data_IF_308604669933
#
_entry.id   IF_308604669933
#
_cell.length_a   1.000
_cell.length_b   1.000
_cell.length_c   1.000
_cell.angle_alpha   90.00
_cell.angle_beta   90.00
_cell.angle_gamma   90.00
#
_symmetry.space_group_name_H-M   'P 1'
#
loop_
_entity.id
_entity.type
_entity.pdbx_description
1 polymer ?
#
# COMPACT_ATOMS: atom_id res chain seq x y z
N UNK A 1 -27.45 -33.33 -10.87
CA UNK A 1 -26.72 -32.25 -11.05
C UNK A 1 -26.37 -31.66 -9.81
N UNK A 2 -25.22 -31.89 -9.56
CA UNK A 2 -24.86 -30.78 -8.07
C UNK A 2 -24.08 -29.88 -8.94
N UNK A 3 -24.66 -28.68 -8.42
CA UNK A 3 -24.76 -27.19 -8.95
C UNK A 3 -22.85 -27.03 -7.68
N UNK A 4 -22.04 -27.03 -8.41
CA UNK A 4 -20.61 -26.20 -7.45
C UNK A 4 -21.12 -24.36 -7.15
N UNK A 5 -21.16 -24.39 -6.27
CA UNK A 5 -21.22 -22.99 -5.72
C UNK A 5 -19.36 -22.63 -5.65
N UNK A 6 -19.51 -21.11 -6.64
CA UNK A 6 -17.94 -20.79 -6.88
C UNK A 6 -17.87 -20.23 -5.18
N UNK A 7 -16.80 -20.84 -4.31
CA UNK A 7 -16.37 -20.46 -3.53
C UNK A 7 -15.51 -19.50 -3.27
N UNK A 8 -15.55 -17.76 -3.18
CA UNK A 8 -15.01 -17.38 -3.26
C UNK A 8 -13.60 -16.76 -2.83
N UNK A 9 -12.61 -17.71 -2.76
CA UNK A 9 -11.41 -17.87 -1.87
C UNK A 9 -11.08 -16.44 -1.76
N UNK A 10 -11.18 -15.63 -0.81
CA UNK A 10 -11.01 -14.80 -0.93
C UNK A 10 -9.15 -14.89 -0.39
N UNK A 11 -9.12 -14.71 -1.59
CA UNK A 11 -6.76 -14.68 -1.59
C UNK A 11 -6.61 -13.62 -0.39
N UNK A 12 -5.59 -14.06 0.17
CA UNK A 12 -4.96 -12.77 1.39
C UNK A 12 -4.99 -11.37 0.55
N UNK A 13 -5.51 -10.16 1.01
CA UNK A 13 -5.09 -8.94 0.19
C UNK A 13 -3.51 -8.89 0.85
N UNK A 14 -2.79 -8.95 -0.21
CA UNK A 14 -1.29 -8.38 -0.12
C UNK A 14 -1.71 -6.90 0.33
N UNK A 15 -1.31 -7.08 1.87
CA UNK A 15 -1.45 -5.79 2.93
C UNK A 15 0.57 -5.15 2.77
N UNK A 16 -0.16 -3.90 2.11
CA UNK A 16 1.29 -2.74 2.10
C UNK A 16 1.19 -1.90 3.24
N UNK A 17 2.50 -2.57 3.90
CA UNK A 17 2.42 -2.14 5.45
C UNK A 17 3.55 -0.90 4.78
N UNK A 18 3.28 0.44 5.44
CA UNK A 18 4.38 1.17 5.23
C UNK A 18 4.60 1.95 6.83
N UNK A 19 5.98 2.72 6.89
CA UNK A 19 6.51 3.49 7.79
C UNK A 19 5.99 5.20 7.65
N UNK A 20 5.32 5.86 8.19
CA UNK A 20 4.93 7.35 8.00
C UNK A 20 6.14 8.04 8.96
N UNK A 21 7.12 9.00 9.04
CA UNK A 21 7.70 9.49 9.62
C UNK A 21 7.19 10.74 9.58
N UNK A 22 7.25 11.69 10.13
CA UNK A 22 6.73 13.39 10.16
C UNK A 22 8.00 13.87 10.83
N UNK A 23 8.74 15.04 10.19
CA UNK A 23 9.85 15.51 10.50
C UNK A 23 9.48 16.59 11.25
N UNK A 24 8.35 17.02 11.87
CA UNK A 24 8.38 18.10 12.64
C UNK A 24 6.99 16.73 13.82
N UNK A 25 6.74 16.54 14.95
CA UNK A 25 5.29 16.97 15.59
C UNK A 25 4.28 16.80 14.17
N UNK A 26 3.09 16.28 14.52
CA UNK A 26 1.72 15.66 13.85
C UNK A 26 1.44 17.46 13.83
N UNK A 27 1.42 18.11 13.20
CA UNK A 27 0.33 19.30 13.19
C UNK A 27 -0.95 19.40 13.38
N UNK A 28 -1.80 19.74 13.59
CA UNK A 28 -3.38 19.83 13.57
C UNK A 28 -4.05 20.43 12.49
N UNK A 29 -2.77 20.61 11.27
CA UNK A 29 -3.21 21.24 10.25
C UNK A 29 -2.76 20.11 9.08
N UNK A 30 -3.83 19.08 8.34
CA UNK A 30 -2.96 18.46 7.42
C UNK A 30 -2.04 18.88 6.07
N UNK A 31 -2.56 20.19 5.42
CA UNK A 31 -1.68 20.90 4.68
C UNK A 31 -0.63 20.54 5.10
N UNK A 32 -0.19 21.31 6.28
CA UNK A 32 1.37 21.94 7.06
C UNK A 32 1.89 20.08 7.05
N UNK A 33 1.54 19.12 6.90
CA UNK A 33 2.23 17.84 7.59
C UNK A 33 3.47 17.52 6.51
N UNK A 34 4.21 17.61 7.25
CA UNK A 34 5.36 17.18 6.13
C UNK A 34 6.40 15.76 7.00
N UNK A 35 7.16 14.95 5.93
CA UNK A 35 7.48 14.06 6.47
C UNK A 35 7.90 12.66 4.93
N UNK A 36 8.43 11.92 5.68
CA UNK A 36 8.75 10.57 4.57
C UNK A 36 7.92 9.22 4.89
N UNK A 37 7.77 8.67 3.81
CA UNK A 37 7.11 7.09 3.75
C UNK A 37 8.04 6.35 3.42
N UNK A 38 8.13 5.21 4.46
CA UNK A 38 9.07 4.18 3.70
C UNK A 38 7.86 3.04 3.83
N UNK A 39 7.94 2.23 2.77
CA UNK A 39 7.42 0.79 2.81
C UNK A 39 8.42 0.13 3.08
N UNK A 40 7.25 -1.11 4.08
CA UNK A 40 8.47 -1.96 4.83
C UNK A 40 8.84 -3.13 3.97
N UNK A 41 8.62 -3.43 2.49
CA UNK A 41 9.12 -4.25 1.92
C UNK A 41 10.05 -3.80 0.46
N UNK A 42 9.94 -1.98 0.74
CA UNK A 42 11.15 -1.49 0.15
C UNK A 42 12.15 -0.16 0.39
N UNK A 43 13.28 -0.35 0.55
CA UNK A 43 14.08 0.54 0.70
C UNK A 43 13.68 1.70 0.18
N UNK A 44 13.04 2.27 -0.80
CA UNK A 44 12.75 3.73 -1.16
C UNK A 44 11.68 4.18 -0.12
N UNK A 45 12.73 5.51 -0.37
CA UNK A 45 11.96 6.57 1.10
C UNK A 45 11.38 7.39 -0.03
N UNK A 46 9.65 7.82 0.68
CA UNK A 46 9.21 9.20 -0.54
C UNK A 46 8.98 10.29 0.73
N UNK A 47 9.43 11.28 0.49
CA UNK A 47 9.09 12.59 1.04
C UNK A 47 8.02 13.32 0.82
N UNK A 48 6.79 13.32 1.73
CA UNK A 48 5.57 14.53 0.95
C UNK A 48 5.49 15.70 1.74
N UNK A 49 4.47 16.50 1.38
CA UNK A 49 4.49 17.64 1.42
C UNK A 49 2.98 18.18 1.92
N UNK A 50 1.83 17.64 2.83
CA UNK A 50 0.82 17.59 3.09
C UNK A 50 -0.01 16.42 3.15
N UNK A 51 -0.91 16.06 3.75
CA UNK A 51 -1.62 15.02 3.81
C UNK A 51 -2.29 14.20 2.50
N UNK A 52 -2.49 14.96 1.17
CA UNK A 52 -2.68 15.03 0.09
C UNK A 52 -1.59 14.26 -0.40
N UNK A 53 -0.21 14.24 -0.74
CA UNK A 53 0.56 14.17 -0.88
C UNK A 53 0.84 12.67 -0.34
N UNK A 54 0.78 12.47 1.17
CA UNK A 54 0.90 11.59 1.84
C UNK A 54 0.03 10.36 1.41
N UNK A 55 -1.38 10.28 0.98
CA UNK A 55 -2.46 9.98 0.26
C UNK A 55 -2.12 9.32 -1.14
N UNK A 56 -1.82 10.09 -2.21
CA UNK A 56 -1.47 10.09 -3.20
C UNK A 56 -0.26 8.48 -3.19
N UNK A 57 0.73 8.96 -2.43
CA UNK A 57 2.15 8.13 -2.27
C UNK A 57 1.54 6.70 -1.89
N UNK A 58 0.50 6.55 -0.43
CA UNK A 58 -0.47 5.59 -0.06
C UNK A 58 -0.96 4.57 -1.26
N UNK A 59 -1.56 5.15 -1.68
CA UNK A 59 -2.44 4.92 -2.77
C UNK A 59 -1.57 4.23 -4.19
N UNK A 60 -0.50 4.36 -4.79
CA UNK A 60 0.16 4.46 -5.62
C UNK A 60 0.93 2.91 -4.95
N UNK A 61 1.14 3.15 -4.00
CA UNK A 61 1.89 1.77 -3.37
C UNK A 61 0.73 0.03 -3.35
N UNK A 62 -0.47 0.62 -3.02
CA UNK A 62 -1.60 0.10 -2.88
C UNK A 62 -1.78 -0.37 -4.21
N UNK A 63 -2.03 0.50 -5.20
CA UNK A 63 -1.93 -0.10 -6.67
C UNK A 63 -1.27 -0.87 -7.34
N UNK A 64 0.40 -0.95 -7.09
CA UNK A 64 1.92 -1.39 -7.45
C UNK A 64 1.90 -2.43 -6.59
N UNK A 65 0.96 -2.85 -5.50
CA UNK A 65 1.07 -4.12 -4.89
C UNK A 65 -0.15 -5.18 -5.55
N UNK A 66 -1.29 -4.71 -5.91
CA UNK A 66 -2.00 -4.97 -6.78
C UNK A 66 -1.41 -5.64 -8.33
N UNK A 67 -1.17 -4.80 -8.84
CA UNK A 67 -0.16 -4.80 -9.88
C UNK A 67 0.78 -6.27 -10.41
N UNK A 68 1.48 -6.07 -9.32
CA UNK A 68 2.44 -6.96 -9.14
C UNK A 68 1.62 -8.82 -8.79
N UNK A 69 0.38 -9.17 -8.82
CA UNK A 69 0.42 -9.92 -8.52
C UNK A 69 -0.73 -10.45 -9.95
N UNK A 70 -1.10 -9.66 -10.63
CA UNK A 70 -1.31 -9.85 -11.76
C UNK A 70 -0.04 -10.13 -12.80
N UNK A 71 0.88 -9.71 -12.46
CA UNK A 71 2.20 -9.81 -13.79
C UNK A 71 2.52 -11.52 -13.08
N UNK A 72 2.58 -11.75 -12.06
CA UNK A 72 3.38 -12.96 -11.70
C UNK A 72 2.41 -13.81 -11.02
N UNK A 73 1.31 -14.24 -11.47
CA UNK A 73 0.34 -15.38 -10.96
C UNK A 73 1.09 -17.16 -10.66
N UNK A 74 2.39 -16.95 -10.95
CA UNK A 74 3.15 -18.35 -10.95
C UNK A 74 3.94 -18.21 -9.50
N UNK A 75 4.24 -17.37 -8.55
CA UNK A 75 4.45 -17.55 -7.51
C UNK A 75 3.93 -17.61 -6.24
N UNK A 76 2.54 -18.46 -6.60
CA UNK A 76 1.79 -19.15 -5.84
C UNK A 76 1.74 -20.54 -5.28
N UNK A 77 2.82 -20.99 -5.64
CA UNK A 77 2.91 -22.53 -5.46
C UNK A 77 4.77 -22.51 -5.28
N UNK A 78 4.88 -22.48 -4.30
CA UNK A 78 5.92 -23.33 -3.47
C UNK A 78 5.86 -23.48 -1.74
#
# INVERSE_FOLDING_TARGET
MAEKTPETRSEPLRTVSVVVRFYRGISPKPEEWRGQVEPVQSNEKRSFHGAQELLQIIQSLSAYAREEKNQNPKEGLR
#
